data_IF_936319423693
#
_entry.id   IF_936319423693
#
_cell.length_a   1.000
_cell.length_b   1.000
_cell.length_c   1.000
_cell.angle_alpha   90.00
_cell.angle_beta   90.00
_cell.angle_gamma   90.00
#
_symmetry.space_group_name_H-M   'P 1'
#
loop_
_entity.id
_entity.type
_entity.pdbx_description
1 polymer ?
#
# COMPACT_ATOMS: atom_id res chain seq x y z
N UNK A 1 3.82 24.72 8.36
CA UNK A 1 4.85 24.73 6.94
C UNK A 1 6.25 23.20 6.65
N UNK A 2 7.01 23.46 7.61
CA UNK A 2 8.34 22.74 7.46
C UNK A 2 7.71 21.48 8.82
N UNK A 3 7.46 21.42 9.83
CA UNK A 3 7.28 20.80 10.51
C UNK A 3 5.92 19.64 9.95
N UNK A 4 5.06 20.41 8.91
CA UNK A 4 4.04 19.58 9.03
C UNK A 4 4.33 18.47 7.22
N UNK A 5 5.48 18.99 6.66
CA UNK A 5 6.66 18.60 5.67
C UNK A 5 7.27 17.56 6.42
N UNK A 6 8.06 17.37 7.09
CA UNK A 6 8.49 16.36 8.25
C UNK A 6 7.89 15.22 8.41
N UNK A 7 6.95 15.82 9.31
CA UNK A 7 5.80 14.42 9.15
C UNK A 7 5.34 13.84 7.85
N UNK A 8 4.89 14.79 6.80
CA UNK A 8 4.66 14.25 5.43
C UNK A 8 6.01 13.06 4.96
N UNK A 9 7.26 13.36 5.21
CA UNK A 9 8.27 12.69 4.57
C UNK A 9 8.53 11.74 5.65
N UNK A 10 8.19 11.26 6.99
CA UNK A 10 8.19 10.33 8.23
C UNK A 10 6.88 9.57 7.46
N UNK A 11 6.28 10.29 7.46
CA UNK A 11 4.96 8.91 7.07
C UNK A 11 5.17 8.70 6.05
N UNK A 12 5.54 9.28 4.81
CA UNK A 12 5.96 8.82 3.78
C UNK A 12 6.86 7.09 3.71
N UNK A 13 7.73 7.65 4.43
CA UNK A 13 9.09 6.38 4.32
C UNK A 13 8.84 5.44 5.14
N UNK A 14 7.57 5.63 6.27
CA UNK A 14 7.41 4.60 6.78
C UNK A 14 6.64 3.53 6.21
N UNK A 15 5.70 4.16 5.03
CA UNK A 15 4.42 3.55 4.64
C UNK A 15 5.20 2.86 3.74
N UNK A 16 6.52 3.56 2.46
CA UNK A 16 7.03 2.94 1.73
C UNK A 16 7.90 1.82 2.33
N UNK A 17 8.78 1.89 3.34
CA UNK A 17 9.40 0.94 4.16
C UNK A 17 8.64 -0.13 4.40
N UNK A 18 7.21 -0.64 4.74
CA UNK A 18 6.49 -1.01 5.14
C UNK A 18 6.01 -1.77 3.69
N UNK A 19 5.89 -1.27 2.62
CA UNK A 19 5.12 -2.34 1.47
C UNK A 19 6.13 -2.82 0.74
N UNK A 20 7.26 -1.77 1.13
CA UNK A 20 8.78 -2.42 0.49
C UNK A 20 9.36 -3.74 1.15
N UNK A 21 9.59 -3.85 2.54
CA UNK A 21 10.07 -4.74 3.15
C UNK A 21 8.69 -6.31 3.44
N UNK A 22 7.33 -5.72 3.40
CA UNK A 22 6.85 -7.01 3.75
C UNK A 22 6.11 -7.55 2.17
N UNK A 23 6.06 -7.06 1.78
CA UNK A 23 4.96 -7.26 0.18
C UNK A 23 4.03 -6.63 -0.32
N UNK A 24 3.48 -6.48 -1.21
CA UNK A 24 2.15 -6.00 -1.21
C UNK A 24 0.63 -7.24 -1.51
N UNK A 25 1.53 -8.47 -1.80
CA UNK A 25 0.40 -9.53 -2.22
C UNK A 25 0.59 -10.98 -1.71
N UNK A 26 0.78 -11.39 -0.85
CA UNK A 26 -0.29 -12.57 -0.20
C UNK A 26 -0.73 -12.81 1.01
N UNK A 27 -1.84 -13.37 1.40
CA UNK A 27 -2.42 -13.76 2.49
C UNK A 27 -1.32 -14.90 3.31
N UNK A 28 -0.74 -14.18 4.27
CA UNK A 28 0.00 -15.10 5.16
C UNK A 28 -0.52 -15.91 6.33
N UNK A 29 -1.18 -17.11 5.99
CA UNK A 29 -1.54 -18.19 6.81
C UNK A 29 -3.22 -17.78 7.37
N UNK A 30 -3.96 -16.92 6.47
CA UNK A 30 -5.42 -16.36 6.78
C UNK A 30 -6.28 -17.02 5.15
N UNK A 31 -7.68 -16.72 5.56
CA UNK A 31 -8.00 -16.83 4.71
C UNK A 31 -8.33 -15.61 3.88
N UNK A 32 -8.44 -15.87 2.19
CA UNK A 32 -8.75 -14.25 1.48
C UNK A 32 -10.06 -13.75 2.16
N UNK A 33 -10.67 -14.17 2.98
CA UNK A 33 -11.81 -13.36 3.12
C UNK A 33 -11.70 -12.44 4.54
N UNK A 34 -10.87 -13.36 5.14
CA UNK A 34 -10.38 -12.44 6.96
C UNK A 34 -9.43 -11.43 6.06
N UNK A 35 -8.65 -11.48 4.84
CA UNK A 35 -7.45 -10.96 4.86
C UNK A 35 -8.09 -9.43 4.40
N UNK A 36 -9.23 -9.47 3.35
CA UNK A 36 -9.94 -8.92 2.73
C UNK A 36 -10.73 -7.70 3.72
N UNK A 37 -11.34 -8.61 4.78
CA UNK A 37 -12.09 -7.74 6.07
C UNK A 37 -11.09 -6.94 6.82
N UNK A 38 -9.88 -7.72 6.88
CA UNK A 38 -8.83 -6.73 8.01
C UNK A 38 -8.31 -5.25 7.08
N UNK A 39 -7.89 -5.31 5.65
CA UNK A 39 -7.70 -4.60 5.10
C UNK A 39 -9.32 -3.44 4.69
N UNK A 40 -10.11 -3.96 4.76
CA UNK A 40 -11.31 -2.89 4.88
C UNK A 40 -11.45 -2.25 6.40
N UNK A 41 -11.49 -2.73 7.15
CA UNK A 41 -11.12 -2.31 8.78
C UNK A 41 -10.29 -1.52 9.14
N UNK A 42 -8.53 -1.67 8.37
CA UNK A 42 -7.95 -0.62 8.37
C UNK A 42 -7.83 0.84 7.64
N UNK A 43 -8.87 0.40 6.18
CA UNK A 43 -9.57 1.65 5.37
C UNK A 43 -9.95 2.18 6.15
N UNK A 44 -11.24 1.62 6.67
CA UNK A 44 -12.41 2.54 7.18
C UNK A 44 -11.73 3.58 8.51
N UNK A 45 -10.62 2.92 9.29
CA UNK A 45 -9.87 2.85 10.29
C UNK A 45 -8.72 4.55 9.96
N UNK A 46 -8.47 3.97 8.77
CA UNK A 46 -7.94 5.18 8.37
C UNK A 46 -8.60 6.63 7.70
N UNK A 47 -9.44 6.34 6.90
CA UNK A 47 -10.26 7.28 6.47
C UNK A 47 -11.01 8.42 8.27
N UNK A 48 -11.46 7.34 8.96
CA UNK A 48 -11.72 7.95 10.30
C UNK A 48 -10.92 9.28 11.05
N UNK A 49 -9.15 8.32 10.78
CA UNK A 49 -8.50 8.71 11.57
C UNK A 49 -8.50 10.44 10.54
N UNK A 50 -8.23 10.22 9.33
CA UNK A 50 -8.10 11.45 8.07
C UNK A 50 -9.03 12.60 8.99
N UNK A 51 -10.47 11.90 8.84
CA UNK A 51 -11.42 13.03 9.01
C UNK A 51 -11.37 13.80 10.49
N UNK A 52 -11.16 12.90 11.46
CA UNK A 52 -11.13 13.72 12.38
C UNK A 52 -9.69 14.62 12.62
N UNK A 53 -8.59 14.38 11.99
CA UNK A 53 -7.05 15.30 11.99
C UNK A 53 -7.76 16.11 11.07
N UNK A 54 -8.64 16.57 10.20
CA UNK A 54 -9.06 17.56 9.46
C UNK A 54 -9.85 18.46 10.34
N UNK A 55 -10.94 17.81 11.00
CA UNK A 55 -11.88 18.77 12.23
C UNK A 55 -11.45 19.34 13.06
N UNK A 56 -10.11 18.93 13.75
CA UNK A 56 -9.12 19.25 14.69
C UNK A 56 -8.26 20.23 14.35
N UNK A 57 -8.24 20.73 12.83
CA UNK A 57 -7.03 21.27 12.36
C UNK A 57 -5.67 20.77 12.88
N UNK A 58 -5.54 19.45 13.34
CA UNK A 58 -4.30 18.79 13.71
C UNK A 58 -3.26 18.95 12.24
N UNK A 59 -2.48 19.69 11.85
CA UNK A 59 -1.68 19.49 10.62
C UNK A 59 -0.81 19.00 11.03
N UNK A 60 -0.03 18.81 11.85
CA UNK A 60 1.11 17.58 11.68
C UNK A 60 0.62 16.15 11.84
N UNK A 61 -0.35 15.93 12.26
CA UNK A 61 -1.79 14.43 11.90
C UNK A 61 -1.83 14.17 10.45
N UNK A 62 -2.29 15.46 9.88
CA UNK A 62 -2.63 15.48 8.82
C UNK A 62 -1.37 15.57 7.85
N UNK A 63 -0.44 15.86 7.96
CA UNK A 63 0.85 15.81 7.29
C UNK A 63 1.11 14.54 7.30
N UNK A 64 1.68 14.04 8.04
CA UNK A 64 1.91 12.18 8.71
C UNK A 64 0.91 11.47 7.92
N UNK A 65 -0.70 11.41 7.51
CA UNK A 65 -1.50 10.70 7.28
C UNK A 65 -0.86 10.74 5.80
N UNK A 66 -0.76 12.28 5.17
CA UNK A 66 -0.35 12.20 3.83
C UNK A 66 0.60 11.61 3.00
N UNK A 67 1.49 11.76 4.18
CA UNK A 67 2.85 10.96 3.66
C UNK A 67 2.68 9.40 3.94
N UNK A 68 1.86 8.70 4.57
CA UNK A 68 1.66 7.41 4.28
C UNK A 68 0.70 7.10 3.18
N UNK A 69 -0.25 8.13 3.35
CA UNK A 69 -1.33 8.04 1.54
C UNK A 69 -0.13 8.00 0.33
N UNK A 70 1.16 8.85 0.13
CA UNK A 70 2.03 9.02 -0.93
C UNK A 70 2.79 7.82 -0.52
N UNK A 71 3.01 6.99 0.41
CA UNK A 71 4.23 6.20 0.05
C UNK A 71 3.15 4.59 0.34
N UNK A 72 2.38 4.68 0.53
CA UNK A 72 1.39 3.53 0.33
C UNK A 72 1.00 3.66 -1.57
N UNK A 73 0.94 4.67 -2.09
CA UNK A 73 0.29 5.04 -3.91
C UNK A 73 1.75 5.04 -4.52
N UNK A 74 3.26 5.38 -4.00
CA UNK A 74 4.26 5.04 -4.51
C UNK A 74 4.45 3.34 -4.44
N UNK A 75 4.46 2.89 -3.40
CA UNK A 75 4.87 1.61 -3.13
C UNK A 75 4.19 0.67 -4.06
N UNK A 76 2.85 1.28 -4.29
CA UNK A 76 1.93 0.40 -5.14
C UNK A 76 1.66 0.26 -7.10
N UNK A 77 2.30 1.76 -6.94
CA UNK A 77 2.33 1.94 -8.55
C UNK A 77 4.03 1.21 -8.50
N UNK A 78 5.14 1.34 -8.01
CA UNK A 78 6.59 0.34 -8.18
C UNK A 78 6.29 -1.10 -8.61
N UNK A 79 5.04 -2.04 -7.29
CA UNK A 79 4.75 -2.95 -7.67
C UNK A 79 3.73 -3.45 -8.85
N UNK A 80 2.70 -2.78 -8.83
CA UNK A 80 2.61 -2.76 -10.70
C UNK A 80 3.60 -2.56 -11.92
N UNK A 81 4.26 -1.74 -11.25
CA UNK A 81 5.39 -1.76 -12.68
C UNK A 81 6.23 -3.19 -12.39
N UNK A 82 6.84 -3.31 -11.28
CA UNK A 82 7.62 -4.52 -11.28
C UNK A 82 6.88 -5.66 -12.11
N UNK A 83 5.53 -6.10 -11.87
CA UNK A 83 4.55 -7.24 -12.57
C UNK A 83 4.54 -7.23 -13.80
N UNK A 84 4.16 -5.85 -14.43
CA UNK A 84 4.07 -5.40 -15.51
C UNK A 84 5.49 -5.46 -16.72
N UNK A 85 6.91 -5.47 -16.04
CA UNK A 85 8.07 -5.78 -16.46
C UNK A 85 8.73 -7.19 -16.66
N UNK A 86 7.92 -8.19 -15.32
CA UNK A 86 7.96 -9.40 -15.30
C UNK A 86 7.15 -10.19 -16.33
N UNK A 87 6.21 -9.42 -16.67
CA UNK A 87 4.97 -10.45 -17.72
C UNK A 87 5.58 -9.76 -19.38
N UNK A 88 6.26 -8.73 -19.16
CA UNK A 88 7.01 -8.22 -20.51
C UNK A 88 8.18 -9.50 -21.24
N UNK A 89 9.01 -9.79 -19.71
CA UNK A 89 10.27 -10.46 -20.28
C UNK A 89 9.55 -11.68 -20.53
N UNK A 90 8.65 -12.78 -20.10
CA UNK A 90 7.93 -13.92 -19.94
C UNK A 90 7.56 -13.61 -21.50
N UNK A 91 7.35 -12.92 -22.05
CA UNK A 91 7.14 -13.25 -23.66
C UNK A 91 8.13 -13.50 -24.63
N UNK A 92 9.32 -14.00 -24.05
CA UNK A 92 10.74 -14.40 -25.34
C UNK A 92 11.07 -15.30 -24.71
N UNK A 93 10.41 -16.28 -23.81
CA UNK A 93 10.70 -18.56 -23.68
C UNK A 93 9.60 -18.90 -23.46
N UNK A 94 9.40 -20.19 -24.64
CA UNK A 94 8.37 -20.91 -25.06
C UNK A 94 8.51 -22.12 -23.59
N UNK A 95 7.28 -21.92 -22.83
CA UNK A 95 6.82 -23.19 -21.92
C UNK A 95 7.56 -23.96 -20.92
N UNK A 96 6.83 -25.06 -19.95
CA UNK A 96 5.39 -24.79 -19.69
C UNK A 96 5.61 -24.61 -17.83
N UNK A 97 3.79 -24.41 -17.54
CA UNK A 97 3.29 -25.21 -16.23
C UNK A 97 3.86 -25.05 -14.54
N UNK A 98 2.94 -23.29 -14.01
CA UNK A 98 2.14 -23.83 -12.85
C UNK A 98 1.49 -22.31 -12.41
N UNK A 99 0.48 -22.89 -12.50
CA UNK A 99 -1.19 -22.28 -11.68
C UNK A 99 -0.41 -21.62 -10.75
N UNK A 100 -0.90 -19.81 -10.89
CA UNK A 100 -1.92 -19.63 -9.51
C UNK A 100 -2.31 -18.32 -10.18
N UNK A 101 -3.68 -18.46 -10.85
CA UNK A 101 -4.18 -17.25 -10.30
C UNK A 101 -4.54 -16.73 -9.38
N UNK A 102 -4.33 -15.44 -9.05
CA UNK A 102 -4.43 -14.79 -7.74
C UNK A 102 -4.80 -13.50 -8.17
N UNK A 103 -5.38 -13.33 -9.29
CA UNK A 103 -6.56 -12.18 -9.91
C UNK A 103 -7.80 -12.51 -9.46
N UNK A 104 -8.30 -13.24 -8.14
CA UNK A 104 -9.84 -13.29 -8.41
C UNK A 104 -10.38 -12.25 -7.44
N UNK A 105 -11.36 -11.64 -8.23
CA UNK A 105 -12.74 -10.90 -8.09
C UNK A 105 -12.95 -12.44 -8.30
#
# INVERSE_FOLDING_TARGET
MIDDLIYALIGFAIMFGVLTGIGINEPRGTSIKTWCYGYLAIAITFDAIVIFALVTDYSQLTGFLLGLSAGAATGLGIHVAHHISEEDHEGEKEKPKQKKTMFGF
#
